data_IF_917802892450
#
_entry.id   IF_917802892450
#
_cell.length_a   1.000
_cell.length_b   1.000
_cell.length_c   1.000
_cell.angle_alpha   90.00
_cell.angle_beta   90.00
_cell.angle_gamma   90.00
#
_symmetry.space_group_name_H-M   'P 1'
#
loop_
_entity.id
_entity.type
_entity.pdbx_description
1 polymer ?
#
# COMPACT_ATOMS: atom_id res chain seq x y z
N UNK A 1 -5.42 12.18 10.95
CA UNK A 1 -5.70 10.85 10.16
C UNK A 1 -7.08 11.00 9.75
N UNK A 2 -7.50 11.25 8.10
CA UNK A 2 -8.09 11.61 7.57
C UNK A 2 -8.86 10.16 6.73
N UNK A 3 -10.04 9.66 7.06
CA UNK A 3 -10.67 8.69 6.74
C UNK A 3 -11.43 9.30 5.34
N UNK A 4 -11.24 8.59 4.60
CA UNK A 4 -12.16 8.66 3.49
C UNK A 4 -13.37 8.47 3.44
N UNK A 5 -14.14 9.11 2.43
CA UNK A 5 -15.21 8.65 2.22
C UNK A 5 -15.62 7.16 1.68
N UNK A 6 -17.15 6.80 1.39
CA UNK A 6 -17.27 5.60 1.08
C UNK A 6 -17.28 5.64 -0.22
N UNK A 7 -17.83 6.55 -1.18
CA UNK A 7 -17.31 6.75 -2.46
C UNK A 7 -16.16 6.92 -3.08
N UNK A 8 -15.30 7.69 -2.37
CA UNK A 8 -14.08 7.90 -2.78
C UNK A 8 -13.18 6.41 -2.63
N UNK A 9 -13.36 5.60 -1.47
CA UNK A 9 -12.75 4.17 -1.22
C UNK A 9 -13.28 3.78 -2.40
N UNK A 10 -14.33 3.63 -2.63
CA UNK A 10 -14.71 2.56 -3.87
C UNK A 10 -14.22 3.03 -5.49
N UNK A 11 -14.20 4.31 -5.79
CA UNK A 11 -13.46 5.03 -6.30
C UNK A 11 -11.99 4.72 -7.01
N UNK A 12 -11.27 4.54 -5.64
CA UNK A 12 -9.73 3.96 -5.28
C UNK A 12 -9.94 2.84 -6.11
N UNK A 13 -10.50 1.79 -5.13
CA UNK A 13 -10.44 0.55 -4.92
C UNK A 13 -10.66 -0.09 -6.72
N UNK A 14 -11.73 0.46 -7.44
CA UNK A 14 -11.80 0.31 -8.36
C UNK A 14 -10.60 0.48 -9.59
N UNK A 15 -10.50 1.61 -9.45
CA UNK A 15 -9.09 1.99 -10.05
C UNK A 15 -7.43 1.23 -10.08
N UNK A 16 -7.32 0.77 -8.30
CA UNK A 16 -6.48 -0.28 -8.33
C UNK A 16 -6.64 -1.34 -9.21
N UNK A 17 -7.34 -1.85 -9.24
CA UNK A 17 -7.89 -3.33 -10.17
C UNK A 17 -7.69 -3.18 -11.80
N UNK A 18 -7.18 -2.06 -12.15
CA UNK A 18 -6.55 -1.65 -13.37
C UNK A 18 -4.70 -1.71 -13.28
N UNK A 19 -4.64 -0.68 -12.19
CA UNK A 19 -3.15 -0.28 -11.80
C UNK A 19 -2.24 -1.08 -11.59
N UNK A 20 -2.84 -2.43 -11.20
CA UNK A 20 -2.24 -3.90 -10.24
C UNK A 20 -2.29 -4.55 -11.54
N UNK A 21 -3.16 -4.89 -12.50
CA UNK A 21 -3.14 -6.17 -13.12
C UNK A 21 -2.17 -6.64 -13.74
N UNK A 22 -0.77 -5.35 -14.36
CA UNK A 22 -0.20 -5.80 -15.01
C UNK A 22 1.31 -5.74 -13.75
N UNK A 23 0.85 -5.45 -12.52
CA UNK A 23 2.36 -5.79 -11.55
C UNK A 23 1.81 -7.31 -11.09
N UNK A 24 3.00 -8.19 -10.87
CA UNK A 24 3.38 -9.54 -9.87
C UNK A 24 2.90 -9.34 -8.89
N UNK A 25 1.65 -9.19 -8.25
CA UNK A 25 1.16 -9.33 -7.25
C UNK A 25 0.82 -11.19 -6.78
N UNK A 26 0.84 -10.85 -5.41
CA UNK A 26 0.36 -12.11 -5.17
C UNK A 26 -1.19 -12.89 -5.52
N UNK A 27 -1.19 -14.08 -5.75
CA UNK A 27 -2.63 -14.47 -6.06
C UNK A 27 -3.50 -14.29 -5.24
N UNK A 28 -3.75 -14.19 -4.02
CA UNK A 28 -4.65 -13.72 -2.90
C UNK A 28 -5.03 -12.13 -2.64
N UNK A 29 -4.20 -11.13 -3.34
CA UNK A 29 -4.64 -9.89 -3.35
C UNK A 29 -5.21 -9.71 -4.96
N UNK A 30 -5.00 -10.30 -5.93
CA UNK A 30 -5.52 -10.28 -6.97
C UNK A 30 -6.90 -10.48 -7.63
N UNK A 31 -7.03 -11.66 -6.61
CA UNK A 31 -8.81 -12.28 -6.31
C UNK A 31 -9.35 -11.34 -5.50
N UNK A 32 -8.72 -10.82 -4.24
CA UNK A 32 -9.51 -9.33 -4.30
C UNK A 32 -9.80 -8.38 -4.74
N UNK A 33 -8.92 -7.88 -5.67
CA UNK A 33 -9.00 -6.63 -6.37
C UNK A 33 -9.76 -6.92 -7.46
N UNK A 34 -9.30 -8.55 -7.81
CA UNK A 34 -11.24 -8.58 -9.05
C UNK A 34 -12.54 -8.28 -8.69
N UNK A 35 -12.80 -8.25 -7.08
CA UNK A 35 -14.22 -8.21 -6.31
C UNK A 35 -14.39 -6.40 -6.78
N UNK A 36 -15.42 -5.74 -6.71
CA UNK A 36 -16.12 -4.48 -6.59
C UNK A 36 -16.22 -3.86 -4.80
N UNK A 37 -15.53 -3.22 -4.73
CA UNK A 37 -15.37 -2.41 -3.14
C UNK A 37 -16.65 -2.62 -1.99
N UNK A 38 -18.16 -2.49 -2.70
CA UNK A 38 -19.43 -3.13 -2.53
C UNK A 38 -19.66 -4.04 -1.84
N UNK A 39 -18.53 -5.12 -2.96
CA UNK A 39 -19.02 -6.65 -1.93
C UNK A 39 -18.06 -7.27 -0.81
N UNK A 40 -17.33 -6.47 0.18
CA UNK A 40 -16.81 -6.61 0.88
C UNK A 40 -18.00 -6.03 2.42
N UNK A 41 -18.63 -5.22 1.70
CA UNK A 41 -19.75 -5.29 2.80
C UNK A 41 -20.80 -5.59 2.65
N UNK A 42 -21.10 -7.12 3.60
CA UNK A 42 -22.27 -8.10 3.71
C UNK A 42 -22.34 -9.70 4.03
N UNK A 43 -21.10 -9.82 4.15
CA UNK A 43 -20.70 -11.68 4.63
C UNK A 43 -19.22 -11.89 4.91
N UNK A 44 -18.32 -11.15 4.25
CA UNK A 44 -17.14 -11.85 4.22
C UNK A 44 -16.38 -11.67 5.32
N UNK A 45 -16.30 -12.67 6.45
CA UNK A 45 -16.22 -12.03 7.43
C UNK A 45 -14.29 -12.19 7.90
N UNK A 46 -13.89 -12.34 7.05
CA UNK A 46 -12.23 -12.30 7.19
C UNK A 46 -11.62 -10.99 6.01
N UNK A 47 -12.07 -10.44 5.32
CA UNK A 47 -11.46 -9.33 4.55
C UNK A 47 -11.53 -7.96 5.23
N UNK A 48 -10.60 -7.36 5.31
CA UNK A 48 -10.41 -5.88 5.86
C UNK A 48 -10.06 -5.28 5.05
N UNK A 49 -10.36 -3.77 4.67
CA UNK A 49 -9.74 -2.94 3.89
C UNK A 49 -10.06 -1.82 4.41
N UNK A 50 -9.06 -0.95 4.53
CA UNK A 50 -8.58 0.20 5.47
C UNK A 50 -8.28 1.37 4.32
N UNK A 51 -8.42 2.44 4.41
CA UNK A 51 -7.89 3.38 3.57
C UNK A 51 -7.10 4.77 4.53
N UNK A 52 -6.12 5.43 4.17
CA UNK A 52 -5.54 6.01 5.11
C UNK A 52 -5.22 7.53 4.03
N UNK A 53 -5.11 8.40 4.40
CA UNK A 53 -3.94 9.58 3.80
C UNK A 53 -3.21 9.64 4.28
N UNK A 54 -1.63 9.90 3.79
CA UNK A 54 -0.49 10.26 4.62
C UNK A 54 0.06 11.52 3.29
N UNK A 55 0.83 12.34 4.22
CA UNK A 55 1.93 12.80 3.31
C UNK A 55 3.59 12.07 3.55
N UNK A 56 4.06 11.70 2.97
CA UNK A 56 5.59 11.10 2.52
C UNK A 56 6.84 12.15 2.82
N UNK A 57 6.69 12.02 4.54
CA UNK A 57 7.73 13.17 5.06
C UNK A 57 9.06 12.92 4.84
N UNK A 58 9.79 13.76 4.51
CA UNK A 58 11.33 13.32 4.08
C UNK A 58 11.81 12.55 5.26
N UNK A 59 11.67 13.11 6.62
CA UNK A 59 12.46 13.01 7.64
C UNK A 59 12.00 10.98 7.74
N UNK A 60 10.98 10.03 7.39
CA UNK A 60 10.37 9.16 7.53
C UNK A 60 11.69 8.49 6.22
N UNK A 61 12.13 8.74 5.24
CA UNK A 61 13.19 8.58 4.33
C UNK A 61 14.61 8.64 5.08
N UNK A 62 15.16 9.41 5.75
CA UNK A 62 15.80 9.30 6.41
C UNK A 62 16.38 8.56 7.90
N UNK A 63 14.85 8.19 8.79
CA UNK A 63 14.82 7.31 9.18
C UNK A 63 14.89 5.87 8.66
N UNK A 64 14.77 5.52 7.47
CA UNK A 64 14.80 4.09 6.38
C UNK A 64 16.31 4.55 6.39
N UNK A 65 17.23 5.15 6.02
CA UNK A 65 18.24 5.31 5.88
C UNK A 65 19.21 4.95 6.90
N UNK A 66 18.69 5.58 7.44
CA UNK A 66 19.59 5.15 9.09
C UNK A 66 19.47 3.61 9.77
N UNK A 67 18.00 3.23 9.51
CA UNK A 67 17.86 1.94 9.28
C UNK A 67 18.68 0.54 8.90
N UNK A 68 18.60 1.03 7.79
CA UNK A 68 19.90 0.37 6.41
C UNK A 68 21.35 0.53 6.99
N UNK A 69 21.29 1.50 7.42
CA UNK A 69 22.83 1.65 8.00
C UNK A 69 23.03 0.88 9.16
N UNK A 70 22.25 0.70 10.30
CA UNK A 70 22.03 -0.26 11.13
C UNK A 70 22.35 -1.47 11.10
N UNK A 71 21.44 -1.98 10.02
CA UNK A 71 21.28 -3.05 9.49
C UNK A 71 21.02 -3.95 10.54
N UNK A 72 19.22 -3.90 11.44
CA UNK A 72 19.45 -4.25 12.97
C UNK A 72 18.71 -5.91 12.48
N UNK A 73 18.35 -6.10 11.89
CA UNK A 73 17.95 -7.82 11.03
C UNK A 73 18.10 -8.01 9.87
N UNK A 74 19.45 -8.02 9.52
CA UNK A 74 20.14 -8.72 8.66
C UNK A 74 20.11 -7.91 7.19
N UNK A 75 20.25 -8.83 6.33
CA UNK A 75 20.72 -8.38 4.74
C UNK A 75 19.37 -8.48 4.04
N UNK A 76 18.70 -8.77 4.28
CA UNK A 76 17.29 -9.69 3.24
C UNK A 76 16.25 -7.85 3.99
N UNK A 77 16.23 -7.98 5.28
CA UNK A 77 15.34 -6.79 5.57
C UNK A 77 16.38 -5.55 5.09
N UNK A 78 17.52 -5.55 4.90
CA UNK A 78 17.85 -4.14 4.40
C UNK A 78 17.29 -3.92 2.90
N UNK A 79 17.83 -5.26 2.30
CA UNK A 79 17.02 -5.09 0.59
C UNK A 79 15.71 -4.42 0.97
N UNK A 80 14.99 -5.15 1.54
CA UNK A 80 13.46 -4.49 1.50
C UNK A 80 13.61 -2.94 1.72
N UNK A 81 14.39 -2.33 2.62
CA UNK A 81 13.88 -0.96 3.36
C UNK A 81 15.22 -0.27 2.15
N UNK A 82 15.90 -0.60 1.24
CA UNK A 82 16.59 -0.26 0.65
C UNK A 82 15.33 0.17 -1.34
N UNK A 83 15.14 -0.78 -1.30
CA UNK A 83 13.94 -1.07 -2.58
C UNK A 83 12.64 0.49 -1.98
N UNK A 84 12.88 -0.19 -0.80
CA UNK A 84 11.62 1.03 -0.05
C UNK A 84 12.08 2.10 -0.26
N UNK A 85 13.42 2.70 0.05
CA UNK A 85 13.74 4.36 -0.02
C UNK A 85 14.09 4.46 -1.50
N UNK A 86 14.33 3.27 -2.48
CA UNK A 86 13.76 3.86 -3.81
C UNK A 86 12.65 4.36 -4.60
N UNK A 87 11.73 3.45 -4.18
CA UNK A 87 10.25 3.93 -4.66
C UNK A 87 9.66 4.73 -4.15
N UNK A 88 10.33 5.38 -2.87
CA UNK A 88 9.76 6.36 -1.89
C UNK A 88 10.15 8.21 -2.60
N UNK A 89 11.60 7.67 -3.00
CA UNK A 89 12.38 9.20 -2.76
C UNK A 89 11.97 9.72 -3.76
N UNK A 90 11.32 9.82 -4.85
CA UNK A 90 10.86 11.01 -5.80
C UNK A 90 8.83 11.07 -5.38
N UNK A 91 8.75 11.16 -4.47
CA UNK A 91 7.50 11.53 -3.99
C UNK A 91 7.66 11.87 -2.70
N UNK A 92 8.30 12.48 -2.21
CA UNK A 92 8.47 13.25 -1.38
C UNK A 92 8.05 14.64 -0.76
N UNK A 93 6.99 14.82 0.20
CA UNK A 93 6.14 15.83 0.12
C UNK A 93 4.83 15.83 -0.32
N UNK A 94 5.09 14.61 -1.13
CA UNK A 94 3.49 14.14 -2.03
C UNK A 94 2.62 13.54 -0.99
N UNK A 95 1.26 13.83 -1.32
CA UNK A 95 0.27 13.43 -0.76
C UNK A 95 0.21 11.82 -1.17
N UNK A 96 0.02 10.73 -0.55
CA UNK A 96 -0.39 9.25 -0.65
C UNK A 96 -1.65 9.03 -0.07
N UNK A 97 -1.65 8.12 -0.75
CA UNK A 97 -3.43 7.50 -0.64
C UNK A 97 -2.51 6.01 0.08
N UNK A 98 -2.79 5.39 1.31
CA UNK A 98 -2.22 3.63 1.61
C UNK A 98 -3.65 2.93 1.65
N UNK A 99 -3.69 2.04 0.99
CA UNK A 99 -4.74 1.13 0.99
C UNK A 99 -4.31 -0.30 1.82
N UNK A 100 -4.84 -0.45 2.93
CA UNK A 100 -4.30 -1.81 4.02
C UNK A 100 -5.21 -2.70 3.53
N UNK A 101 -5.12 -3.92 3.23
CA UNK A 101 -5.90 -5.29 3.04
C UNK A 101 -5.02 -6.13 3.73
N UNK A 102 -5.97 -6.84 4.00
CA UNK A 102 -5.96 -7.75 5.30
C UNK A 102 -6.89 -9.08 4.57
N UNK A 103 -6.68 -10.21 4.69
CA UNK A 103 -7.22 -11.66 4.00
C UNK A 103 -6.94 -12.60 4.72
N UNK A 104 -7.13 -13.46 6.05
CA UNK A 104 -7.27 -14.47 6.56
C UNK A 104 -5.58 -13.85 7.04
N UNK A 105 -4.30 -14.68 7.23
CA UNK A 105 -3.15 -14.17 7.39
C UNK A 105 -2.52 -13.43 6.88
N UNK A 106 -3.02 -13.22 5.73
CA UNK A 106 -2.32 -11.79 5.06
C UNK A 106 -2.31 -10.71 4.63
N UNK A 107 -1.87 -9.94 4.89
CA UNK A 107 -1.79 -8.32 4.54
C UNK A 107 -0.72 -8.05 3.69
N UNK A 108 -1.28 -6.83 3.59
CA UNK A 108 -0.49 -6.02 2.31
C UNK A 108 -1.21 -4.29 2.87
N UNK A 109 -0.32 -3.28 2.11
CA UNK A 109 -0.03 -2.31 1.64
C UNK A 109 0.40 -1.98 0.49
N UNK A 110 -0.98 -0.75 -0.15
CA UNK A 110 -0.52 -0.21 -1.64
C UNK A 110 -0.79 1.10 -1.40
N UNK A 111 0.74 2.26 -1.49
CA UNK A 111 0.42 3.59 -1.54
C UNK A 111 0.60 3.49 -3.22
N UNK A 112 -0.78 4.58 -2.97
CA UNK A 112 -0.71 5.14 -4.41
C UNK A 112 -0.45 6.75 -4.37
N UNK A 113 -0.31 7.36 -5.03
CA UNK A 113 0.17 8.72 -5.68
C UNK A 113 -1.33 9.82 -5.37
N UNK A 114 -1.72 10.67 -4.48
CA UNK A 114 -3.36 11.06 -4.49
C UNK A 114 -3.58 11.59 -5.33
N UNK A 115 -2.69 12.44 -6.19
CA UNK A 115 -2.47 13.58 -7.50
C UNK A 115 -3.35 12.91 -8.70
N UNK A 116 -2.81 11.61 -9.16
CA UNK A 116 -2.81 11.00 -10.78
C UNK A 116 -3.12 9.09 -10.16
N UNK A 117 -3.20 8.92 -8.65
CA UNK A 117 -3.56 7.64 -8.36
C UNK A 117 -2.33 6.51 -8.62
N UNK A 118 -1.32 7.09 -9.37
CA UNK A 118 -0.55 6.09 -9.64
C UNK A 118 0.04 5.14 -8.44
N UNK A 119 0.66 3.76 -8.46
CA UNK A 119 1.16 3.08 -7.91
C UNK A 119 2.46 3.21 -7.46
N UNK A 120 2.72 3.75 -6.62
CA UNK A 120 3.90 4.12 -6.15
C UNK A 120 4.92 3.03 -5.56
N UNK A 121 4.04 2.42 -4.66
CA UNK A 121 4.48 0.58 -4.12
C UNK A 121 3.80 0.19 -3.61
N UNK A 122 3.79 -1.24 -3.72
CA UNK A 122 3.25 -2.15 -2.62
C UNK A 122 3.71 -3.06 -2.06
N UNK A 123 3.33 -3.99 -1.15
CA UNK A 123 3.97 -4.12 0.21
C UNK A 123 3.34 -5.87 0.68
N UNK A 124 3.82 -6.74 1.01
CA UNK A 124 2.84 -7.57 1.99
C UNK A 124 3.85 -8.11 3.42
N UNK A 125 3.27 -8.37 4.38
CA UNK A 125 3.61 -8.64 5.27
C UNK A 125 3.19 -10.06 6.02
N UNK A 126 4.24 -10.30 6.54
CA UNK A 126 4.22 -11.77 7.04
C UNK A 126 3.25 -11.00 8.75
#
# INVERSE_FOLDING_TARGET
>A
MENLSSEEAASIWNSLRYKLASERIPAWLQGLLARTYDSFFGSDSGTRIGFERKTLEADYLDWLRQQIHLRPRGQDWNRVLERRVRQLQSHVGRLLICVWVSHGDNTAAIDLDAEDGAVVRWEEFD
#
